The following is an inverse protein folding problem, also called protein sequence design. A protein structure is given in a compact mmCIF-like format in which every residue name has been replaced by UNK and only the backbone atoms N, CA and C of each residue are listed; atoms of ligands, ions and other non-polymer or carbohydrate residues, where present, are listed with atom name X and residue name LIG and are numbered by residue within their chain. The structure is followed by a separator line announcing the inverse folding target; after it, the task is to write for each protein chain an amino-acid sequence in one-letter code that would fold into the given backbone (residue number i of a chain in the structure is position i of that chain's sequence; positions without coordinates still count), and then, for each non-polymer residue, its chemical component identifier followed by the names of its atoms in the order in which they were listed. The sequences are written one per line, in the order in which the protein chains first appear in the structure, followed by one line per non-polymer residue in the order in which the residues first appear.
data_IF_850474527779
#
_entry.id   IF_850474527779
#
_cell.length_a   1.000
_cell.length_b   1.000
_cell.length_c   1.000
_cell.angle_alpha   90.00
_cell.angle_beta   90.00
_cell.angle_gamma   90.00
#
_symmetry.space_group_name_H-M   'P 1'
#
loop_
_entity.id
_entity.type
_entity.pdbx_description
1 polymer ?
#
# COMPACT_ATOMS: atom_id res chain seq x y z
N UNK A 1 -1.91 -40.93 30.74
CA UNK A 1 -3.32 -41.35 30.03
C UNK A 1 -3.39 -39.78 28.99
N UNK A 2 -3.46 -40.03 27.95
CA UNK A 2 -3.72 -39.43 26.63
C UNK A 2 -5.29 -38.62 27.11
N UNK A 3 -5.17 -37.24 27.01
CA UNK A 3 -6.12 -36.38 26.05
C UNK A 3 -5.46 -35.87 24.60
N UNK A 4 -6.59 -35.95 24.00
CA UNK A 4 -6.61 -36.27 22.47
C UNK A 4 -6.90 -34.74 22.21
N UNK A 5 -5.43 -33.94 21.51
CA UNK A 5 -5.85 -32.54 20.90
C UNK A 5 -6.08 -32.61 19.73
N UNK A 6 -7.63 -32.10 19.60
CA UNK A 6 -7.77 -32.01 18.07
C UNK A 6 -7.45 -31.09 16.70
N UNK A 7 -6.57 -32.06 16.22
CA UNK A 7 -5.91 -31.40 14.89
C UNK A 7 -6.97 -30.47 14.28
N UNK A 8 -7.20 -29.65 14.34
CA UNK A 8 -7.91 -29.03 13.11
C UNK A 8 -7.51 -28.73 12.17
N UNK A 9 -7.55 -29.60 11.17
CA UNK A 9 -6.63 -29.64 9.52
C UNK A 9 -7.57 -28.36 9.16
N UNK A 10 -6.88 -27.23 8.84
CA UNK A 10 -7.26 -26.31 8.64
C UNK A 10 -7.09 -26.90 6.90
N UNK A 11 -7.66 -27.17 5.94
CA UNK A 11 -7.89 -27.35 4.66
C UNK A 11 -7.23 -26.11 3.64
N UNK A 12 -6.29 -25.87 3.66
CA UNK A 12 -5.56 -24.51 2.60
C UNK A 12 -5.93 -24.79 1.59
N UNK A 13 -7.18 -24.34 0.56
CA UNK A 13 -7.65 -24.36 -0.82
C UNK A 13 -6.56 -24.12 -0.70
N UNK A 14 -5.74 -24.72 -2.12
CA UNK A 14 -4.53 -24.12 -2.68
C UNK A 14 -5.47 -23.49 -4.16
N UNK A 15 -5.38 -22.33 -3.64
CA UNK A 15 -5.96 -21.25 -4.57
C UNK A 15 -4.89 -21.18 -5.51
N UNK A 16 -5.01 -20.94 -7.06
CA UNK A 16 -3.86 -21.56 -8.48
C UNK A 16 -2.71 -20.02 -7.78
N UNK A 17 -1.86 -20.29 -8.03
CA UNK A 17 -0.58 -19.60 -7.00
C UNK A 17 -0.46 -18.62 -8.51
N UNK A 18 -1.69 -17.66 -8.91
CA UNK A 18 -0.80 -16.52 -9.61
C UNK A 18 -0.03 -16.04 -8.81
N UNK A 19 0.89 -16.05 -9.52
CA UNK A 19 2.27 -14.99 -8.84
C UNK A 19 1.94 -13.69 -8.89
N UNK A 20 1.02 -13.35 -7.29
CA UNK A 20 1.32 -11.85 -7.22
C UNK A 20 2.54 -11.45 -6.63
N UNK A 21 2.99 -10.88 -7.73
CA UNK A 21 4.14 -9.65 -7.39
C UNK A 21 3.93 -8.97 -6.55
N UNK A 22 4.89 -9.36 -5.51
CA UNK A 22 4.54 -9.23 -3.98
C UNK A 22 4.79 -7.55 -4.03
N UNK A 23 3.40 -6.62 -3.17
CA UNK A 23 3.33 -5.42 -3.80
C UNK A 23 4.50 -4.12 -3.32
N UNK A 24 4.97 -3.59 -4.02
CA UNK A 24 6.05 -2.97 -3.93
C UNK A 24 6.16 -1.53 -2.79
N UNK A 25 6.51 -1.71 -1.60
CA UNK A 25 5.95 -1.14 -0.64
C UNK A 25 7.28 -0.32 -0.49
N UNK A 26 6.75 0.80 -0.28
CA UNK A 26 7.82 1.64 0.35
C UNK A 26 7.21 2.90 1.45
N UNK A 27 8.16 3.21 2.62
CA UNK A 27 8.05 3.39 3.92
C UNK A 27 8.58 4.96 3.53
N UNK A 28 7.00 5.79 3.94
CA UNK A 28 7.65 7.32 4.13
C UNK A 28 7.56 7.58 5.15
N UNK A 29 8.99 8.00 5.93
CA UNK A 29 9.22 8.80 7.24
C UNK A 29 8.35 10.01 7.04
N UNK A 30 7.68 10.44 7.96
CA UNK A 30 7.77 12.08 8.75
C UNK A 30 7.39 12.59 9.99
N UNK A 31 8.65 11.75 10.84
CA UNK A 31 8.99 12.12 12.12
C UNK A 31 9.41 13.20 12.08
N UNK A 32 10.10 13.75 11.13
CA UNK A 32 10.80 15.15 11.49
C UNK A 32 9.65 16.19 10.80
N UNK A 33 8.18 15.58 10.46
CA UNK A 33 7.65 16.85 9.94
C UNK A 33 6.32 17.53 11.34
N UNK A 34 6.33 18.93 11.23
CA UNK A 34 5.26 19.28 11.62
C UNK A 34 3.98 19.19 11.19
N UNK A 35 2.93 17.67 11.85
CA UNK A 35 1.77 18.15 11.11
C UNK A 35 1.01 19.07 11.33
N UNK A 36 1.06 19.79 12.48
CA UNK A 36 0.11 20.49 12.95
C UNK A 36 0.16 21.74 11.95
N UNK A 37 1.31 22.22 11.25
CA UNK A 37 1.41 23.30 10.44
C UNK A 37 1.16 22.54 8.85
N UNK A 38 0.86 24.00 8.16
CA UNK A 38 0.24 23.82 6.68
C UNK A 38 1.48 23.66 5.94
N UNK A 39 3.18 24.07 6.42
CA UNK A 39 4.05 23.33 5.32
C UNK A 39 4.26 22.09 5.96
N UNK A 40 4.10 21.69 6.89
CA UNK A 40 4.70 20.12 7.18
C UNK A 40 3.58 19.46 6.54
N UNK A 41 2.38 19.33 6.75
CA UNK A 41 1.70 19.15 5.79
C UNK A 41 1.72 18.84 4.03
N UNK A 42 1.92 19.60 4.02
CA UNK A 42 2.07 20.24 2.54
C UNK A 42 3.43 19.30 2.08
N UNK A 43 4.55 19.02 2.81
CA UNK A 43 5.66 18.45 2.59
C UNK A 43 5.69 16.72 2.37
N UNK A 44 4.83 16.28 3.63
CA UNK A 44 4.08 15.06 4.14
C UNK A 44 3.68 14.57 2.86
N UNK A 45 2.47 15.62 2.02
CA UNK A 45 1.43 15.34 0.95
C UNK A 45 2.65 15.15 -0.25
N UNK A 46 3.91 15.86 -0.67
CA UNK A 46 4.33 15.65 -1.58
C UNK A 46 5.37 14.48 -1.63
N UNK A 47 5.52 13.93 -0.38
CA UNK A 47 6.75 13.11 -0.28
C UNK A 47 5.56 11.86 -0.82
N UNK A 48 4.53 11.54 0.03
CA UNK A 48 3.17 10.73 -0.38
C UNK A 48 3.64 10.55 -1.69
N UNK A 49 3.17 11.44 -2.58
CA UNK A 49 2.36 11.49 -3.66
C UNK A 49 4.22 10.99 -4.49
N UNK A 50 5.62 11.41 -4.38
CA UNK A 50 5.98 10.63 -4.86
C UNK A 50 6.61 9.06 -4.80
N UNK A 51 6.49 8.81 -3.38
CA UNK A 51 6.35 7.69 -3.44
C UNK A 51 5.19 6.82 -3.70
N UNK A 52 3.89 7.34 -3.94
CA UNK A 52 2.86 6.90 -5.43
C UNK A 52 3.77 6.45 -6.17
N UNK A 53 3.83 7.67 -6.69
CA UNK A 53 4.45 7.18 -8.62
C UNK A 53 5.99 6.26 -8.48
N UNK A 54 6.58 5.93 -7.21
CA UNK A 54 7.51 4.94 -7.63
C UNK A 54 6.66 3.67 -7.52
N UNK A 55 5.81 3.54 -6.86
CA UNK A 55 5.13 2.11 -6.26
C UNK A 55 4.14 1.90 -7.54
N UNK A 56 3.72 3.09 -8.40
CA UNK A 56 2.60 2.99 -9.26
C UNK A 56 3.08 3.32 -10.84
N UNK A 57 3.98 2.33 -11.85
CA UNK A 57 4.54 2.60 -12.70
C UNK A 57 3.74 3.10 -13.95
N UNK A 58 4.38 3.97 -14.20
CA UNK A 58 3.16 4.71 -15.35
C UNK A 58 3.95 4.04 -16.43
N UNK A 59 2.39 3.28 -17.28
CA UNK A 59 2.33 2.92 -18.29
C UNK A 59 2.97 3.82 -19.86
N UNK A 60 2.56 2.73 -20.87
CA UNK A 60 2.66 3.61 -22.18
C UNK A 60 1.20 4.33 -22.74
N UNK A 61 1.08 5.57 -22.64
CA UNK A 61 -0.28 6.08 -22.90
C UNK A 61 -0.83 5.35 -24.30
N UNK A 62 -0.31 5.04 -25.38
CA UNK A 62 -1.28 3.89 -25.98
C UNK A 62 -2.17 2.68 -25.33
N UNK A 63 -1.78 2.60 -24.14
CA UNK A 63 -2.40 1.64 -23.68
C UNK A 63 -3.00 2.24 -22.77
N UNK A 64 -4.58 2.22 -23.02
CA UNK A 64 -5.84 2.75 -22.18
C UNK A 64 -5.97 1.94 -20.80
N UNK A 65 -5.84 0.43 -20.81
CA UNK A 65 -6.17 -0.17 -20.12
C UNK A 65 -5.17 -0.25 -19.05
N UNK A 66 -3.80 -0.25 -19.50
CA UNK A 66 -2.96 -0.15 -18.15
C UNK A 66 -2.95 1.28 -17.71
N UNK A 67 -3.37 2.34 -18.70
CA UNK A 67 -3.21 3.77 -18.04
C UNK A 67 -4.73 3.47 -16.87
N UNK A 68 -6.00 3.23 -17.59
CA UNK A 68 -6.58 2.67 -16.17
C UNK A 68 -6.10 2.33 -15.05
N UNK A 69 -5.48 1.06 -14.62
CA UNK A 69 -5.24 0.25 -13.99
C UNK A 69 -3.72 1.42 -13.27
N UNK A 70 -3.10 1.83 -13.52
CA UNK A 70 -2.14 3.41 -13.41
C UNK A 70 -2.75 4.27 -12.29
N UNK A 71 -4.24 4.60 -12.81
CA UNK A 71 -5.04 5.91 -12.50
C UNK A 71 -5.50 5.19 -11.03
N UNK A 72 -6.23 3.57 -10.92
CA UNK A 72 -6.76 2.90 -9.93
C UNK A 72 -5.09 3.03 -9.04
N UNK A 73 -4.17 1.98 -9.30
CA UNK A 73 -3.10 1.90 -8.49
C UNK A 73 -3.15 3.19 -7.51
N UNK A 74 -2.83 4.65 -8.24
CA UNK A 74 -2.77 5.82 -7.27
C UNK A 74 -3.95 6.12 -6.43
N UNK A 75 -5.26 5.83 -6.84
CA UNK A 75 -6.15 5.97 -6.03
C UNK A 75 -6.47 5.05 -5.32
N UNK A 76 -5.77 3.79 -4.51
CA UNK A 76 -6.24 2.80 -4.14
C UNK A 76 -4.56 3.32 -2.79
N UNK A 77 -3.38 3.68 -3.82
CA UNK A 77 -2.50 3.76 -2.66
C UNK A 77 -2.26 5.43 -1.77
N UNK A 78 -3.53 6.46 -2.67
CA UNK A 78 -3.58 7.94 -1.40
C UNK A 78 -4.71 7.25 -0.66
N UNK A 79 -5.70 5.98 -0.90
CA UNK A 79 -6.94 5.57 0.43
C UNK A 79 -5.89 4.94 1.39
N UNK A 80 -5.45 4.36 1.20
CA UNK A 80 -4.22 3.66 1.90
C UNK A 80 -3.69 4.32 3.15
N UNK A 81 -3.22 5.30 2.29
CA UNK A 81 -1.92 6.10 3.12
C UNK A 81 -3.28 7.07 4.34
N UNK A 82 -4.38 7.77 3.52
CA UNK A 82 -5.23 8.52 4.43
C UNK A 82 -5.74 7.54 5.81
N UNK A 83 -6.19 6.20 4.91
CA UNK A 83 -6.17 5.54 6.73
C UNK A 83 -5.00 5.11 7.28
N UNK A 84 -4.02 5.40 7.20
CA UNK A 84 -2.91 5.27 8.22
C UNK A 84 -2.73 5.96 9.10
N UNK A 85 -2.80 7.32 8.28
CA UNK A 85 -2.27 8.76 9.07
C UNK A 85 -3.63 8.73 9.84
N UNK A 86 -4.80 8.61 9.88
CA UNK A 86 -5.95 8.23 10.92
C UNK A 86 -5.60 7.17 11.85
N UNK A 87 -4.97 6.49 12.12
CA UNK A 87 -4.86 5.04 12.80
C UNK A 87 -3.53 5.54 13.79
N UNK A 88 -2.50 6.06 12.84
CA UNK A 88 -1.41 5.28 13.49
C UNK A 88 -0.24 6.62 14.22
N UNK A 89 -0.10 7.49 13.53
CA UNK A 89 0.54 8.96 13.64
C UNK A 89 2.32 7.98 13.59
N UNK A 90 2.54 7.24 12.79
CA UNK A 90 3.49 6.39 12.81
C UNK A 90 3.98 6.49 11.20
N UNK A 91 5.19 6.22 10.65
CA UNK A 91 5.60 6.25 9.51
C UNK A 91 4.12 5.80 8.16
N UNK A 92 4.64 6.40 7.00
CA UNK A 92 3.54 5.53 6.15
C UNK A 92 3.25 4.55 5.24
N UNK A 93 2.95 3.61 5.00
CA UNK A 93 3.55 2.31 4.26
C UNK A 93 2.75 2.95 2.81
N UNK A 94 3.44 3.40 1.79
CA UNK A 94 2.60 2.61 0.35
C UNK A 94 2.63 2.00 -0.18
N UNK A 95 1.66 1.15 -0.77
CA UNK A 95 1.96 -0.07 -1.51
C UNK A 95 1.26 0.20 -2.56
N UNK A 96 1.67 -0.53 -3.67
CA UNK A 96 1.28 -0.61 -5.15
C UNK A 96 -0.03 -1.94 -5.04
N UNK A 97 -1.23 -1.66 -5.65
CA UNK A 97 -2.42 -2.12 -5.66
C UNK A 97 -1.87 -3.16 -6.79
N UNK A 98 -2.43 -4.46 -6.30
CA UNK A 98 -2.36 -5.91 -6.86
C UNK A 98 -3.15 -6.41 -7.98
#
# INVERSE_FOLDING_TARGET
MRKFVIAALFALAAAPAAAAEAPATVTVPFADLNLSSAAGSATLEARISAAVNSVCKRPNIRDLKAMQSWEDCKAEARTAVQGQLAYTGAPVQVASAL
#
